data_IF_752706481176
#
_entry.id   IF_752706481176
#
_cell.length_a   1.000
_cell.length_b   1.000
_cell.length_c   1.000
_cell.angle_alpha   90.00
_cell.angle_beta   90.00
_cell.angle_gamma   90.00
#
_symmetry.space_group_name_H-M   'P 1'
#
loop_
_entity.id
_entity.type
_entity.pdbx_description
1 polymer ?
#
# COMPACT_ATOMS: atom_id res chain seq x y z
N UNK A 1 6.99 77.57 -55.48
CA UNK A 1 5.10 77.35 -55.22
C UNK A 1 5.12 76.30 -55.61
N UNK A 2 4.83 74.74 -54.88
CA UNK A 2 4.23 74.02 -55.15
C UNK A 2 4.06 72.82 -54.50
N UNK A 3 3.26 72.71 -53.43
CA UNK A 3 1.62 73.21 -53.32
C UNK A 3 1.09 71.55 -54.28
N UNK A 4 1.72 70.13 -54.51
CA UNK A 4 1.22 68.84 -54.07
C UNK A 4 1.03 68.13 -53.42
N UNK A 5 0.24 68.18 -52.45
CA UNK A 5 -0.17 67.00 -51.61
C UNK A 5 1.34 66.25 -50.44
N UNK A 6 0.71 66.56 -48.83
CA UNK A 6 0.13 66.23 -48.07
C UNK A 6 -1.08 65.23 -48.68
N UNK A 7 -0.78 64.02 -47.29
CA UNK A 7 -1.64 63.05 -47.14
C UNK A 7 -0.61 61.78 -47.87
N UNK A 8 0.05 61.55 -46.94
CA UNK A 8 -0.15 59.97 -46.74
C UNK A 8 0.74 59.21 -45.46
N UNK A 9 -0.02 59.83 -44.15
CA UNK A 9 -0.47 58.87 -42.96
C UNK A 9 0.45 57.67 -42.23
N UNK A 10 1.06 58.11 -41.14
CA UNK A 10 1.46 57.37 -40.03
C UNK A 10 1.09 55.85 -40.10
N UNK A 11 2.19 55.22 -40.14
CA UNK A 11 2.38 53.85 -39.77
C UNK A 11 3.20 53.63 -38.43
N UNK A 12 2.66 53.04 -37.45
CA UNK A 12 3.63 53.44 -36.44
C UNK A 12 4.59 52.43 -35.47
N UNK A 13 4.92 53.07 -34.81
CA UNK A 13 6.09 52.70 -34.35
C UNK A 13 5.28 51.62 -33.25
N UNK A 14 4.86 50.21 -33.58
CA UNK A 14 4.38 49.70 -32.25
C UNK A 14 5.19 49.20 -31.43
N UNK A 15 5.85 50.06 -30.21
CA UNK A 15 6.52 49.52 -29.06
C UNK A 15 6.05 48.29 -28.78
N UNK A 16 6.76 47.72 -28.88
CA UNK A 16 6.16 45.83 -27.68
C UNK A 16 6.94 46.05 -26.76
N UNK A 17 5.75 46.49 -25.54
CA UNK A 17 6.35 46.70 -24.38
C UNK A 17 5.66 45.13 -23.72
N UNK A 18 7.35 44.57 -23.31
CA UNK A 18 7.38 43.15 -22.59
C UNK A 18 6.24 43.22 -21.84
N UNK A 19 4.88 42.86 -22.04
CA UNK A 19 4.81 42.42 -20.18
C UNK A 19 5.26 41.41 -20.00
N UNK A 20 5.61 41.67 -18.76
CA UNK A 20 6.15 40.96 -17.63
C UNK A 20 4.96 40.02 -16.90
N UNK A 21 5.03 39.08 -17.29
CA UNK A 21 3.80 38.22 -16.83
C UNK A 21 4.55 38.54 -15.33
N UNK A 22 3.55 38.33 -14.74
CA UNK A 22 3.56 38.60 -13.11
C UNK A 22 3.01 37.31 -12.08
N UNK A 23 4.17 36.36 -12.25
CA UNK A 23 4.08 35.35 -11.72
C UNK A 23 3.40 35.61 -10.35
N UNK A 24 2.07 34.72 -10.86
CA UNK A 24 1.45 34.86 -9.44
C UNK A 24 1.99 33.57 -8.39
N UNK A 25 2.30 34.11 -7.43
CA UNK A 25 2.78 33.38 -6.13
C UNK A 25 1.99 32.05 -6.18
N UNK A 26 2.17 31.00 -6.40
CA UNK A 26 1.15 29.87 -6.07
C UNK A 26 1.56 30.34 -4.46
N UNK A 27 -0.04 29.96 -3.96
CA UNK A 27 -0.10 30.02 -2.22
C UNK A 27 0.76 28.53 -1.79
N UNK A 28 1.36 28.45 -0.82
CA UNK A 28 2.25 27.98 -0.17
C UNK A 28 1.28 26.66 -0.06
N UNK A 29 1.76 25.34 -0.38
CA UNK A 29 1.32 24.33 -0.03
C UNK A 29 1.28 24.39 1.82
N UNK A 30 0.29 23.44 2.20
CA UNK A 30 0.61 23.38 3.70
C UNK A 30 2.03 21.85 3.60
N UNK A 31 2.51 21.97 4.75
CA UNK A 31 3.39 21.14 5.32
C UNK A 31 2.40 19.91 5.35
N UNK A 32 2.51 18.94 4.01
CA UNK A 32 2.27 17.75 4.43
C UNK A 32 2.82 16.49 5.33
N UNK A 33 2.23 16.40 6.96
CA UNK A 33 2.80 15.90 7.98
C UNK A 33 2.20 14.30 8.11
N UNK A 34 2.52 13.48 8.69
CA UNK A 34 2.24 12.33 9.10
C UNK A 34 2.56 11.88 10.21
N UNK A 35 1.98 10.94 11.05
CA UNK A 35 2.12 10.37 12.69
C UNK A 35 2.29 9.29 12.50
N UNK A 36 2.95 8.09 12.68
CA UNK A 36 3.35 6.90 12.43
C UNK A 36 3.81 6.24 13.50
N UNK A 37 3.07 5.14 13.89
CA UNK A 37 4.05 4.10 14.63
C UNK A 37 3.97 2.89 14.02
N UNK A 38 5.50 2.12 14.16
CA UNK A 38 5.36 0.86 13.69
C UNK A 38 5.16 -0.08 14.52
N UNK A 39 4.50 -0.83 14.32
CA UNK A 39 3.77 -2.04 15.70
C UNK A 39 4.70 -3.08 15.64
N UNK A 40 5.69 -3.69 14.75
CA UNK A 40 7.14 -4.33 15.22
C UNK A 40 7.95 -3.67 16.30
N UNK A 41 8.60 -2.80 15.44
CA UNK A 41 9.51 -2.21 15.78
C UNK A 41 9.50 -1.03 17.25
N UNK A 42 7.88 -0.51 17.37
CA UNK A 42 7.99 0.52 18.41
C UNK A 42 8.33 1.79 18.08
N UNK A 43 8.75 2.17 16.62
CA UNK A 43 9.22 3.42 16.63
C UNK A 43 8.37 4.38 16.20
N UNK A 44 8.85 5.72 15.86
CA UNK A 44 7.35 6.35 15.42
C UNK A 44 7.93 7.55 14.66
N UNK A 45 7.42 7.90 13.91
CA UNK A 45 7.40 9.09 12.93
C UNK A 45 6.53 10.45 13.20
N UNK A 46 6.67 11.24 13.48
CA UNK A 46 6.14 12.63 13.23
C UNK A 46 6.91 13.51 12.88
N UNK A 47 6.39 14.03 11.25
CA UNK A 47 7.18 14.98 10.84
C UNK A 47 6.58 15.52 9.88
N UNK A 48 7.10 16.39 9.35
CA UNK A 48 6.69 16.64 7.72
C UNK A 48 7.43 15.99 6.75
N UNK A 49 6.63 15.65 5.76
CA UNK A 49 7.66 14.45 4.54
C UNK A 49 7.59 15.21 3.08
N UNK A 50 6.72 16.04 3.03
CA UNK A 50 6.70 17.15 1.97
C UNK A 50 6.08 18.42 1.80
N UNK A 51 7.28 19.41 1.31
CA UNK A 51 7.16 20.61 1.34
C UNK A 51 6.14 20.91 0.01
N UNK A 52 6.00 22.93 -0.26
CA UNK A 52 5.84 23.12 -1.79
C UNK A 52 6.77 22.83 -2.71
N UNK A 53 8.20 22.40 -2.29
CA UNK A 53 9.26 22.10 -3.66
C UNK A 53 8.63 20.54 -3.85
N UNK A 54 8.12 19.51 -3.06
CA UNK A 54 8.35 18.38 -3.10
C UNK A 54 8.33 17.41 -2.09
N UNK A 55 8.48 16.61 -2.09
CA UNK A 55 8.88 15.48 -0.90
C UNK A 55 10.39 15.79 -0.55
N UNK A 56 10.76 15.70 0.56
CA UNK A 56 11.76 16.09 1.92
C UNK A 56 13.01 15.21 1.63
N UNK A 57 14.31 15.14 0.72
CA UNK A 57 14.95 13.95 0.50
C UNK A 57 15.23 13.44 1.76
N UNK A 58 15.85 14.11 2.80
CA UNK A 58 15.99 13.42 4.30
C UNK A 58 15.14 12.86 4.89
N UNK A 59 13.84 13.34 5.27
CA UNK A 59 12.80 12.62 5.11
C UNK A 59 12.39 11.45 5.14
N UNK A 60 12.56 11.45 3.28
CA UNK A 60 12.15 10.39 2.59
C UNK A 60 12.93 9.32 3.16
N UNK A 61 14.87 9.21 3.04
CA UNK A 61 15.05 8.68 3.36
C UNK A 61 15.22 8.16 4.80
N UNK A 62 14.93 9.01 5.93
CA UNK A 62 14.04 8.28 7.39
C UNK A 62 12.95 7.74 7.22
N UNK A 63 12.27 7.81 6.44
CA UNK A 63 11.10 6.99 5.96
C UNK A 63 11.19 5.80 5.53
N UNK A 64 12.15 5.35 4.84
CA UNK A 64 12.96 4.51 4.05
C UNK A 64 13.39 3.50 5.19
N UNK A 65 13.78 4.14 6.49
CA UNK A 65 14.50 2.94 7.51
C UNK A 65 13.24 2.41 8.29
N UNK A 66 12.07 3.35 8.58
CA UNK A 66 11.12 3.71 9.75
C UNK A 66 10.13 2.59 8.74
N UNK A 67 9.86 2.52 7.17
CA UNK A 67 9.50 1.33 6.70
C UNK A 67 10.15 -0.08 6.05
N UNK A 68 11.22 -0.15 6.83
CA UNK A 68 12.20 -1.19 6.32
C UNK A 68 11.16 -3.01 6.30
N UNK A 69 12.02 -3.63 6.15
CA UNK A 69 11.67 -5.59 6.77
C UNK A 69 12.52 -5.14 8.25
N UNK A 70 10.98 -5.24 8.81
CA UNK A 70 11.58 -5.74 10.28
C UNK A 70 11.87 -6.98 10.65
N UNK A 71 11.87 -7.99 10.03
CA UNK A 71 12.27 -8.97 9.87
C UNK A 71 14.33 -9.03 9.67
N UNK A 72 14.22 -8.97 8.55
CA UNK A 72 15.42 -8.77 8.10
C UNK A 72 16.65 -7.83 8.52
N UNK A 73 15.97 -6.18 8.99
CA UNK A 73 16.27 -4.93 8.76
C UNK A 73 16.68 -4.49 7.56
N UNK A 74 16.52 -4.59 6.33
CA UNK A 74 16.83 -4.26 5.17
C UNK A 74 15.61 -3.04 4.46
N UNK A 75 16.46 -2.02 4.39
CA UNK A 75 16.04 -1.05 3.53
C UNK A 75 15.61 -1.03 2.19
N UNK A 76 14.69 -0.50 1.69
CA UNK A 76 14.58 -0.19 0.27
C UNK A 76 13.89 1.49 -0.18
N UNK A 77 14.16 2.32 -1.28
CA UNK A 77 14.17 3.06 -1.81
C UNK A 77 12.00 3.07 -1.50
N UNK A 78 11.35 3.96 -0.76
CA UNK A 78 10.01 3.60 -0.57
C UNK A 78 9.51 4.38 -2.11
N UNK A 79 8.67 3.88 -2.27
CA UNK A 79 7.09 4.54 -3.27
C UNK A 79 6.59 6.21 -2.60
N UNK A 80 7.37 7.43 -2.79
CA UNK A 80 6.38 8.62 -2.49
C UNK A 80 5.10 8.85 -2.43
N UNK A 81 4.37 8.03 -3.68
CA UNK A 81 3.12 8.11 -4.01
C UNK A 81 1.87 6.90 -2.97
N UNK A 82 3.04 5.84 -2.40
CA UNK A 82 2.31 5.34 -1.41
C UNK A 82 1.82 5.89 -0.06
N UNK A 83 3.08 6.52 0.29
CA UNK A 83 3.03 7.80 1.14
C UNK A 83 2.13 8.65 1.16
N UNK A 84 2.33 9.16 -0.04
CA UNK A 84 0.86 10.29 -0.23
C UNK A 84 -0.56 9.76 -0.29
N UNK A 85 -1.13 8.27 -0.68
CA UNK A 85 -2.06 7.43 -0.48
C UNK A 85 -2.32 7.61 0.90
N UNK A 86 -0.91 7.10 1.54
CA UNK A 86 -1.59 7.07 3.02
C UNK A 86 -2.46 8.26 3.67
N UNK A 87 -1.23 9.43 3.29
CA UNK A 87 -2.11 10.98 3.58
C UNK A 87 -3.04 11.24 3.39
N UNK A 88 -3.56 11.10 2.06
CA UNK A 88 -4.50 11.58 1.44
C UNK A 88 -5.62 10.91 2.43
N UNK A 89 -5.50 9.21 2.36
CA UNK A 89 -6.55 8.41 3.34
C UNK A 89 -6.62 9.30 4.34
N UNK A 90 -5.81 9.28 5.16
CA UNK A 90 -5.86 9.79 6.54
C UNK A 90 -6.79 11.07 6.72
N UNK A 91 -6.20 12.11 5.62
CA UNK A 91 -6.89 13.28 5.63
C UNK A 91 -8.20 13.08 5.40
N UNK A 92 -8.64 12.77 4.58
CA UNK A 92 -10.29 12.38 3.81
C UNK A 92 -11.12 11.58 4.92
N UNK A 93 -10.52 11.08 6.45
CA UNK A 93 -11.55 10.66 7.72
C UNK A 93 -11.05 11.21 8.64
N UNK A 94 -10.27 12.84 8.23
CA UNK A 94 -10.43 13.36 9.36
C UNK A 94 -9.30 12.74 10.35
N UNK A 95 -7.98 12.30 10.15
CA UNK A 95 -7.30 11.33 10.84
C UNK A 95 -5.85 12.32 10.89
N UNK A 96 -5.11 12.09 11.80
CA UNK A 96 -3.50 12.35 11.55
C UNK A 96 -1.95 11.68 11.88
N UNK A 97 -2.77 10.44 12.47
CA UNK A 97 -2.16 9.06 12.60
C UNK A 97 -2.67 7.54 12.31
N UNK A 98 -1.93 7.20 12.29
CA UNK A 98 -2.08 5.37 11.44
C UNK A 98 -0.91 4.55 12.26
N UNK A 99 -1.04 3.14 12.59
CA UNK A 99 -0.29 2.22 12.92
C UNK A 99 -0.03 1.61 11.63
N UNK A 100 1.76 1.31 10.96
CA UNK A 100 2.18 0.45 10.43
C UNK A 100 2.42 -0.90 10.87
N UNK A 101 1.95 -2.11 10.03
CA UNK A 101 1.52 -2.86 10.19
C UNK A 101 2.81 -3.76 9.60
N UNK A 102 3.23 -3.22 8.13
CA UNK A 102 4.13 -3.72 7.49
C UNK A 102 3.95 -2.81 5.62
N UNK A 103 5.50 -2.67 5.26
CA UNK A 103 6.02 -1.97 4.62
C UNK A 103 6.71 -2.36 3.45
N UNK A 104 7.66 -2.52 3.21
CA UNK A 104 8.88 -3.18 2.69
C UNK A 104 8.96 -4.75 3.14
N UNK A 105 9.10 -5.23 2.19
CA UNK A 105 9.22 -6.87 2.50
C UNK A 105 10.51 -7.37 1.55
N UNK A 106 11.39 -7.77 2.16
CA UNK A 106 12.44 -8.86 1.60
C UNK A 106 11.83 -9.99 0.71
N UNK A 107 12.32 -10.59 0.13
CA UNK A 107 12.05 -11.43 -0.86
C UNK A 107 11.41 -12.83 -0.19
N UNK A 108 12.90 -13.08 0.73
CA UNK A 108 12.94 -13.94 2.28
C UNK A 108 11.55 -13.68 2.62
N UNK A 109 11.47 -13.03 3.03
CA UNK A 109 10.51 -12.29 3.98
C UNK A 109 9.34 -12.22 3.69
N UNK A 110 9.09 -12.29 2.35
CA UNK A 110 7.62 -12.12 1.66
C UNK A 110 7.07 -13.56 1.64
N UNK A 111 8.29 -14.15 1.56
CA UNK A 111 8.06 -16.02 0.94
C UNK A 111 8.06 -16.53 2.21
N UNK A 112 8.48 -16.32 3.27
CA UNK A 112 8.31 -16.96 4.68
C UNK A 112 6.50 -16.71 5.21
N UNK A 113 6.04 -14.97 5.03
CA UNK A 113 4.56 -14.79 4.92
C UNK A 113 4.11 -15.70 3.96
N UNK A 114 4.26 -15.62 3.10
CA UNK A 114 3.01 -16.63 2.03
C UNK A 114 3.06 -18.24 2.43
N UNK A 115 3.66 -18.23 3.28
CA UNK A 115 3.46 -19.74 3.75
C UNK A 115 2.80 -20.17 4.92
N UNK A 116 2.74 -18.89 6.11
CA UNK A 116 1.88 -19.01 7.21
C UNK A 116 0.59 -17.89 6.68
N UNK A 117 0.62 -17.14 5.75
CA UNK A 117 -0.24 -16.22 5.74
C UNK A 117 -0.84 -16.62 4.67
N UNK A 118 -2.24 -16.82 4.42
CA UNK A 118 -3.15 -16.94 3.31
C UNK A 118 -3.06 -15.86 2.81
N UNK A 119 -2.86 -15.70 1.45
CA UNK A 119 -2.93 -14.88 0.35
C UNK A 119 -1.89 -13.35 -0.10
N UNK A 120 -0.46 -14.21 0.20
CA UNK A 120 0.26 -13.58 0.05
C UNK A 120 0.39 -13.06 -2.05
N UNK A 121 0.77 -12.68 -2.59
CA UNK A 121 0.94 -12.96 -4.00
C UNK A 121 2.38 -12.33 -4.38
N UNK A 122 2.60 -13.58 -5.55
CA UNK A 122 3.71 -13.74 -5.94
C UNK A 122 4.68 -12.35 -6.43
N UNK A 123 4.08 -11.35 -7.18
CA UNK A 123 4.31 -10.25 -7.10
C UNK A 123 3.56 -9.03 -6.35
N UNK A 124 3.68 -9.33 -5.35
CA UNK A 124 3.46 -8.32 -3.84
C UNK A 124 4.36 -6.96 -3.94
N UNK A 125 3.35 -5.92 -3.76
CA UNK A 125 4.18 -4.78 -4.13
C UNK A 125 4.56 -4.29 -2.87
N UNK A 126 5.06 -5.07 -1.42
CA UNK A 126 5.55 -4.44 -0.83
C UNK A 126 6.96 -5.01 -1.36
N UNK A 127 7.55 -5.64 -2.04
CA UNK A 127 8.95 -5.90 -2.26
C UNK A 127 9.40 -5.30 -2.93
N UNK A 128 8.60 -4.55 -3.71
CA UNK A 128 9.15 -3.13 -4.66
C UNK A 128 9.00 -2.13 -3.99
N UNK A 129 8.51 -1.88 -2.20
CA UNK A 129 8.80 -0.46 -1.61
C UNK A 129 7.54 0.10 -2.15
N UNK A 130 6.25 -0.54 -2.55
CA UNK A 130 5.11 0.08 -2.79
C UNK A 130 3.56 -0.19 -1.98
N UNK A 131 3.86 -0.57 -1.08
CA UNK A 131 2.96 -1.09 -0.49
C UNK A 131 3.02 -0.47 1.13
N UNK A 132 1.44 -0.74 1.81
CA UNK A 132 1.50 -0.30 2.71
C UNK A 132 0.43 -0.93 3.62
N UNK A 133 0.61 -1.95 4.65
CA UNK A 133 -0.18 -2.30 5.30
C UNK A 133 -1.10 -1.16 6.75
N UNK A 134 -1.69 -1.00 6.66
CA UNK A 134 -2.18 0.03 7.97
C UNK A 134 -3.18 -0.39 8.82
N UNK A 135 -3.05 0.18 10.01
CA UNK A 135 -4.25 0.29 10.91
C UNK A 135 -4.39 1.60 11.10
N UNK A 136 -5.38 2.36 11.63
CA UNK A 136 -6.39 3.62 11.54
C UNK A 136 -7.47 3.53 12.67
N UNK A 137 -7.20 4.17 14.02
CA UNK A 137 -7.71 3.96 15.56
C UNK A 137 -9.31 3.80 15.03
N UNK A 138 -9.77 5.66 14.65
CA UNK A 138 -11.20 5.65 14.46
C UNK A 138 -11.02 5.58 12.72
N UNK A 139 -12.09 5.14 12.51
CA UNK A 139 -12.62 4.98 10.67
C UNK A 139 -12.09 3.98 9.81
N UNK A 140 -11.21 3.02 10.23
CA UNK A 140 -10.58 1.82 9.40
C UNK A 140 -11.96 1.94 8.17
N UNK A 141 -12.79 1.29 8.35
CA UNK A 141 -14.31 0.88 7.06
C UNK A 141 -14.27 1.86 6.28
N UNK A 142 -14.72 3.38 6.99
CA UNK A 142 -14.44 4.53 5.87
C UNK A 142 -13.19 4.99 5.35
N UNK A 143 -11.80 4.91 5.61
CA UNK A 143 -10.48 4.51 4.97
C UNK A 143 -10.24 3.84 4.13
N UNK A 144 -10.96 2.39 4.89
CA UNK A 144 -11.02 1.34 2.73
C UNK A 144 -11.93 2.15 2.21
N UNK A 145 -13.24 2.85 2.37
CA UNK A 145 -14.15 3.02 1.33
C UNK A 145 -13.57 4.25 1.11
N UNK A 146 -12.89 5.20 1.15
CA UNK A 146 -12.36 6.30 0.73
C UNK A 146 -11.02 5.80 -0.12
N UNK A 147 -10.01 5.18 0.38
CA UNK A 147 -8.89 4.82 -0.74
C UNK A 147 -9.40 4.06 -1.75
N UNK A 148 -10.38 3.16 -1.93
CA UNK A 148 -10.74 2.54 -3.02
C UNK A 148 -11.57 4.15 -3.82
N UNK A 149 -12.37 4.92 -3.48
CA UNK A 149 -12.60 5.55 -4.20
C UNK A 149 -11.58 6.63 -4.60
N UNK A 150 -10.07 6.50 -4.41
CA UNK A 150 -9.46 7.35 -5.08
C UNK A 150 -8.34 6.29 -6.48
N UNK A 151 -8.38 5.29 -6.54
CA UNK A 151 -8.19 4.85 -7.57
C UNK A 151 -7.02 4.82 -8.06
N UNK A 152 -5.54 4.57 -6.79
CA UNK A 152 -4.52 5.36 -7.01
C UNK A 152 -3.49 4.04 -7.05
N UNK A 153 -4.37 2.57 -6.62
CA UNK A 153 -3.60 1.48 -7.14
C UNK A 153 -4.49 0.19 -6.29
N UNK A 154 -3.90 -0.70 -5.61
CA UNK A 154 -4.64 -1.55 -4.98
C UNK A 154 -5.03 -1.83 -3.84
N UNK A 155 -6.65 -1.84 -2.93
CA UNK A 155 -7.00 -1.92 -2.07
C UNK A 155 -7.32 -3.70 -1.53
N UNK A 156 -6.84 -3.42 -0.17
CA UNK A 156 -7.44 -4.73 0.34
C UNK A 156 -7.66 -4.23 1.95
N UNK A 157 -8.56 -5.19 1.94
CA UNK A 157 -9.83 -4.92 3.15
C UNK A 157 -9.74 -6.20 3.71
N UNK A 158 -9.08 -6.43 5.24
CA UNK A 158 -8.92 -7.22 6.20
C UNK A 158 -9.83 -7.22 7.76
N UNK A 159 -11.03 -7.21 7.45
CA UNK A 159 -12.17 -6.47 8.77
C UNK A 159 -11.79 -7.38 9.72
N UNK A 160 -11.57 -8.46 10.32
CA UNK A 160 -11.28 -9.60 11.01
C UNK A 160 -9.99 -8.94 11.84
N UNK A 161 -8.70 -9.29 11.01
CA UNK A 161 -7.97 -8.51 11.06
C UNK A 161 -7.21 -7.05 11.84
N UNK A 162 -8.18 -6.55 11.46
CA UNK A 162 -8.43 -4.85 11.97
C UNK A 162 -7.24 -3.83 11.23
N UNK A 163 -6.76 -4.13 9.48
CA UNK A 163 -6.30 -3.40 8.70
C UNK A 163 -7.21 -3.39 7.45
N UNK A 164 -6.15 -2.01 6.67
CA UNK A 164 -5.98 -2.01 5.66
C UNK A 164 -5.09 -2.15 4.61
N UNK A 165 -4.73 -2.81 3.34
CA UNK A 165 -3.59 -2.74 2.26
C UNK A 165 -4.21 -1.93 1.57
N UNK A 166 -2.99 -0.80 1.27
CA UNK A 166 -2.86 0.25 0.07
C UNK A 166 -1.34 -0.25 -1.03
N UNK A 167 -1.50 0.17 -1.80
CA UNK A 167 -0.72 -0.24 -2.88
C UNK A 167 -0.61 1.14 -4.20
N UNK A 168 0.86 1.46 -4.66
CA UNK A 168 0.53 2.12 -5.92
C UNK A 168 0.83 0.99 -7.23
N UNK A 169 0.55 -0.24 -7.22
CA UNK A 169 0.37 -0.74 -8.90
C UNK A 169 -1.09 -0.95 -9.29
N UNK A 170 -1.39 -1.56 -10.05
CA UNK A 170 -2.84 -1.77 -10.72
C UNK A 170 -3.85 -1.64 -9.81
N UNK A 171 -4.55 -0.71 -10.35
CA UNK A 171 -6.06 -0.60 -9.75
C UNK A 171 -6.78 -2.13 -9.99
N UNK A 172 -6.72 -2.48 -8.62
CA UNK A 172 -7.65 -3.88 -7.91
C UNK A 172 -8.16 -3.53 -6.20
N UNK A 173 -9.39 -4.31 -6.47
CA UNK A 173 -9.99 -4.25 -5.09
C UNK A 173 -10.21 -5.72 -4.20
N UNK A 174 -9.73 -6.17 -3.49
CA UNK A 174 -10.50 -7.24 -2.29
C UNK A 174 -10.64 -7.35 -1.03
N UNK A 175 -11.36 -8.09 -0.93
CA UNK A 175 -11.90 -7.97 0.35
C UNK A 175 -11.66 -9.56 1.30
N UNK A 176 -11.17 -9.68 2.51
CA UNK A 176 -10.54 -11.30 2.80
C UNK A 176 -11.42 -11.27 3.97
N UNK A 177 -12.50 -11.42 4.11
CA UNK A 177 -13.71 -11.81 4.89
C UNK A 177 -14.24 -13.12 5.00
N UNK A 178 -14.82 -13.81 5.75
CA UNK A 178 -15.49 -14.81 5.88
C UNK A 178 -15.39 -15.75 4.24
N UNK A 179 -15.96 -15.05 3.50
CA UNK A 179 -16.49 -15.44 2.41
C UNK A 179 -15.20 -15.23 1.25
N UNK A 180 -14.66 -14.73 1.63
CA UNK A 180 -13.24 -14.35 0.62
C UNK A 180 -12.39 -15.24 0.96
N UNK A 181 -12.13 -16.46 2.18
CA UNK A 181 -11.71 -17.65 2.16
C UNK A 181 -12.42 -18.60 1.27
N UNK A 182 -13.63 -18.79 1.50
CA UNK A 182 -13.83 -20.16 1.21
C UNK A 182 -13.50 -19.75 -0.43
N UNK A 183 -13.37 -18.82 -1.23
CA UNK A 183 -12.76 -18.95 -3.25
C UNK A 183 -11.30 -19.08 -2.89
N UNK A 184 -10.88 -19.21 -1.50
CA UNK A 184 -8.91 -19.21 -2.06
C UNK A 184 -8.64 -20.46 -1.61
N UNK A 185 -8.52 -21.18 -1.06
CA UNK A 185 -8.13 -22.49 -0.89
C UNK A 185 -8.98 -23.74 -1.27
N UNK A 186 -8.64 -24.48 -2.48
CA UNK A 186 -9.18 -25.93 -2.78
C UNK A 186 -8.29 -27.12 -1.50
N UNK A 187 -8.78 -28.23 -1.07
CA UNK A 187 -8.15 -28.70 -0.60
C UNK A 187 -8.71 -30.20 -1.71
N UNK A 188 -7.65 -30.77 -2.11
CA UNK A 188 -7.61 -31.59 -3.16
C UNK A 188 -7.58 -33.18 -2.69
N UNK A 189 -7.80 -33.45 -0.97
CA UNK A 189 -7.73 -34.53 0.17
C UNK A 189 -5.97 -34.50 -0.23
N UNK A 190 -4.86 -34.26 -0.35
CA UNK A 190 -4.05 -34.27 0.09
C UNK A 190 -2.99 -33.07 0.14
N UNK A 191 -3.35 -32.32 -0.28
CA UNK A 191 -2.83 -30.52 0.04
C UNK A 191 -3.85 -29.57 0.05
N UNK A 192 -3.66 -27.98 1.19
CA UNK A 192 -4.28 -27.23 0.86
C UNK A 192 -3.70 -26.36 -0.71
N UNK A 193 -5.01 -25.99 -1.93
CA UNK A 193 -4.12 -25.36 -2.84
C UNK A 193 -4.94 -23.82 -2.77
N UNK A 194 -3.92 -23.12 -3.41
CA UNK A 194 -4.78 -21.51 -3.72
C UNK A 194 -5.47 -21.51 -5.06
N UNK A 195 -6.63 -20.50 -4.90
CA UNK A 195 -7.04 -21.19 -6.32
C UNK A 195 -6.65 -19.81 -7.27
N UNK A 196 -6.02 -19.92 -7.95
CA UNK A 196 -5.23 -18.98 -9.13
C UNK A 196 -6.75 -18.73 -10.29
N UNK A 197 -6.83 -18.00 -10.29
CA UNK A 197 -7.94 -17.15 -11.22
C UNK A 197 -7.62 -17.83 -12.33
N UNK A 198 -8.47 -18.78 -12.96
CA UNK A 198 -8.63 -19.59 -13.97
C UNK A 198 -10.04 -19.71 -14.79
N UNK A 199 -10.32 -19.07 -15.90
CA UNK A 199 -11.18 -18.90 -16.78
C UNK A 199 -11.73 -20.35 -16.34
N UNK A 200 -13.32 -20.22 -15.74
CA UNK A 200 -14.65 -21.13 -16.87
C UNK A 200 -14.72 -22.26 -16.94
N UNK A 201 -13.66 -23.22 -16.82
CA UNK A 201 -13.68 -24.48 -17.28
C UNK A 201 -13.41 -25.43 -16.22
N UNK A 202 -14.31 -26.35 -15.30
CA UNK A 202 -14.04 -26.94 -14.25
C UNK A 202 -13.99 -28.41 -14.94
N UNK A 203 -13.02 -28.71 -15.67
CA UNK A 203 -12.53 -30.67 -15.77
C UNK A 203 -12.47 -30.93 -14.42
N UNK A 204 -13.27 -31.99 -14.27
CA UNK A 204 -13.08 -32.95 -12.81
C UNK A 204 -12.48 -34.28 -13.48
N UNK A 205 -11.60 -34.80 -12.48
CA UNK A 205 -10.94 -36.38 -13.03
C UNK A 205 -10.89 -36.79 -11.39
N UNK A 206 -12.02 -37.39 -11.25
CA UNK A 206 -12.19 -38.82 -10.47
C UNK A 206 -11.82 -38.67 -8.47
N UNK A 207 -12.76 -39.08 -7.73
CA UNK A 207 -12.30 -39.62 -6.60
C UNK A 207 -13.65 -39.32 -5.44
N UNK A 208 -15.06 -40.44 -5.57
CA UNK A 208 -15.74 -40.32 -4.55
C UNK A 208 -15.52 -41.03 -3.42
N UNK A 209 -16.17 -39.71 -2.32
CA UNK A 209 -16.74 -39.34 -0.84
C UNK A 209 -17.10 -38.07 -0.35
N UNK A 210 -18.57 -38.17 0.07
CA UNK A 210 -19.31 -36.96 0.10
C UNK A 210 -18.31 -36.15 1.13
N UNK A 211 -17.88 -34.75 0.64
CA UNK A 211 -17.23 -34.01 0.87
C UNK A 211 -17.93 -32.85 1.80
N UNK A 212 -17.07 -32.45 3.33
CA UNK A 212 -17.28 -31.79 3.65
C UNK A 212 -16.50 -30.65 3.63
N UNK A 213 -16.51 -29.50 3.60
CA UNK A 213 -15.33 -28.50 4.03
C UNK A 213 -15.29 -28.23 5.35
N UNK A 214 -13.94 -28.57 5.94
CA UNK A 214 -14.32 -27.31 7.14
C UNK A 214 -14.88 -26.30 7.71
N UNK A 215 -15.13 -25.71 9.11
CA UNK A 215 -15.40 -24.55 9.16
C UNK A 215 -14.02 -23.26 9.54
N UNK A 216 -14.21 -22.43 9.23
CA UNK A 216 -13.38 -21.23 9.66
C UNK A 216 -12.86 -21.03 11.14
N UNK A 217 -13.91 -21.74 11.62
CA UNK A 217 -13.37 -21.62 13.14
C UNK A 217 -11.90 -22.62 13.22
N UNK A 218 -12.25 -24.15 12.34
CA UNK A 218 -11.12 -25.26 12.39
C UNK A 218 -10.42 -24.46 11.43
N UNK A 219 -10.37 -24.17 10.56
CA UNK A 219 -9.26 -23.73 9.46
C UNK A 219 -8.51 -22.33 10.37
N UNK A 220 -8.65 -21.86 11.08
CA UNK A 220 -8.02 -20.63 11.92
C UNK A 220 -7.57 -20.89 13.13
N UNK A 221 -8.36 -22.16 13.68
CA UNK A 221 -7.83 -23.20 14.79
C UNK A 221 -6.50 -23.89 14.43
N UNK A 222 -6.41 -24.73 12.90
CA UNK A 222 -5.23 -25.38 12.76
C UNK A 222 -4.39 -24.61 12.03
N UNK A 223 -4.37 -22.89 11.11
CA UNK A 223 -3.47 -22.19 11.37
C UNK A 223 -2.62 -21.70 12.99
N UNK A 224 -3.73 -21.25 13.11
CA UNK A 224 -2.36 -21.31 14.29
C UNK A 224 -1.67 -22.19 15.49
N UNK A 225 -2.28 -23.21 15.01
CA UNK A 225 -1.99 -24.70 15.64
C UNK A 225 -0.32 -25.02 14.81
N UNK A 226 -0.34 -25.00 13.35
CA UNK A 226 0.72 -25.02 12.54
C UNK A 226 1.84 -23.69 12.65
N UNK A 227 1.59 -22.18 12.61
CA UNK A 227 2.16 -21.43 13.51
C UNK A 227 2.98 -21.77 14.48
N UNK A 228 2.38 -21.68 15.55
CA UNK A 228 2.59 -22.50 16.82
C UNK A 228 3.51 -23.45 17.45
N UNK A 229 3.33 -24.55 16.50
CA UNK A 229 4.48 -25.70 15.97
C UNK A 229 5.39 -25.59 15.67
N UNK A 230 5.57 -24.24 14.70
CA UNK A 230 6.82 -24.17 13.71
C UNK A 230 7.64 -22.92 14.80
N UNK A 231 7.20 -22.62 15.61
CA UNK A 231 7.58 -21.23 16.37
C UNK A 231 8.32 -22.32 17.60
N UNK A 232 7.60 -23.10 17.56
CA UNK A 232 7.95 -24.04 18.97
C UNK A 232 9.17 -24.71 17.97
N UNK A 233 9.51 -25.52 17.15
CA UNK A 233 10.55 -26.20 16.46
C UNK A 233 11.86 -25.10 16.10
N UNK A 234 10.96 -23.84 15.73
CA UNK A 234 12.51 -23.16 15.55
C UNK A 234 12.87 -22.64 17.15
N UNK A 235 12.42 -22.53 18.53
CA UNK A 235 13.10 -22.33 19.40
C UNK A 235 13.47 -23.15 20.41
N UNK A 236 13.14 -24.54 19.90
CA UNK A 236 13.70 -25.86 20.37
C UNK A 236 15.25 -26.29 19.32
N UNK A 237 15.16 -25.75 18.14
CA UNK A 237 16.87 -25.35 17.55
C UNK A 237 17.69 -24.89 18.34
N UNK A 238 17.15 -23.55 18.36
CA UNK A 238 18.22 -22.46 19.24
C UNK A 238 18.37 -22.90 20.57
N UNK A 239 17.55 -24.06 21.28
CA UNK A 239 18.35 -24.20 22.43
C UNK A 239 19.12 -25.57 22.13
N UNK A 240 19.73 -26.20 21.62
CA UNK A 240 20.37 -28.02 20.94
C UNK A 240 21.51 -27.45 20.36
N UNK A 241 21.56 -26.10 20.09
CA UNK A 241 23.07 -25.80 19.55
C UNK A 241 23.74 -25.25 20.40
N UNK A 242 25.02 -26.13 21.42
CA UNK A 242 25.75 -24.69 22.04
C UNK A 242 26.57 -23.75 21.68
#
# INVERSE_FOLDING_TARGET
MDRRLFLSLMTGLAAAWPTMARAVARPPMALRRLRLVNCHTGETFDGAYRNDQGPIPRVIDELCVFLRDHHSGEKTQIDVGVIDFLADVLDSVGQTRATILSAYRTAETNAMLARTMFGVAEHSQHIVGRALDIRVDSSLSEAMTKARAMERGGVGWYPHSGFIHIDTGPVRNWTLDERGLDGLLVFDGQRLRMVGKADGRNRTLLGGGAWEPLTVTERLGLQHQLARAEFLARTRILRLNP
#
